data_IF_565548529347
#
_entry.id   IF_565548529347
#
_cell.length_a   1.000
_cell.length_b   1.000
_cell.length_c   1.000
_cell.angle_alpha   90.00
_cell.angle_beta   90.00
_cell.angle_gamma   90.00
#
_symmetry.space_group_name_H-M   'P 1'
#
loop_
_entity.id
_entity.type
_entity.pdbx_description
1 polymer ?
2 non-polymer ?
3 non-polymer ?
4 non-polymer ?
5 water ?
#
# COMPACT_ATOMS: atom_id res chain seq x y z
N UNK A 1 -9.90 -7.76 -0.46
CA UNK A 1 -8.73 -7.86 0.43
C UNK A 1 -7.55 -6.99 -0.04
N UNK A 2 -6.45 -7.08 0.71
CA UNK A 2 -5.28 -6.24 0.51
C UNK A 2 -4.10 -7.10 0.00
N UNK A 3 -3.51 -6.69 -1.11
CA UNK A 3 -2.37 -7.39 -1.71
C UNK A 3 -1.06 -6.77 -1.20
N UNK A 4 -0.32 -7.52 -0.39
CA UNK A 4 0.95 -7.08 0.20
C UNK A 4 2.14 -7.45 -0.69
N UNK A 5 3.12 -6.54 -0.79
CA UNK A 5 4.35 -6.85 -1.53
C UNK A 5 5.51 -6.08 -0.93
N UNK A 6 6.62 -6.78 -0.65
CA UNK A 6 7.90 -6.21 -0.28
C UNK A 6 8.84 -6.27 -1.48
N UNK A 7 9.40 -5.12 -1.84
CA UNK A 7 10.35 -4.94 -2.93
C UNK A 7 11.69 -5.60 -2.61
N UNK A 8 12.58 -5.64 -3.60
CA UNK A 8 13.91 -6.13 -3.32
C UNK A 8 14.69 -5.31 -2.31
N UNK A 9 14.27 -4.08 -2.04
CA UNK A 9 14.94 -3.23 -1.06
C UNK A 9 14.24 -3.23 0.30
N UNK A 10 13.33 -4.18 0.54
CA UNK A 10 12.74 -4.31 1.86
C UNK A 10 11.63 -3.32 2.13
N UNK A 11 11.04 -2.72 1.10
CA UNK A 11 9.98 -1.73 1.28
C UNK A 11 8.63 -2.37 0.97
N UNK A 12 7.65 -2.12 1.83
CA UNK A 12 6.34 -2.78 1.76
C UNK A 12 5.30 -1.86 1.15
N UNK A 13 4.44 -2.43 0.30
CA UNK A 13 3.30 -1.73 -0.27
C UNK A 13 2.07 -2.57 0.04
N UNK A 14 0.93 -1.90 0.24
CA UNK A 14 -0.35 -2.55 0.44
C UNK A 14 -1.31 -2.03 -0.62
N UNK A 15 -1.60 -2.85 -1.62
CA UNK A 15 -2.51 -2.47 -2.70
C UNK A 15 -3.94 -2.74 -2.20
N UNK A 16 -4.79 -1.73 -2.22
CA UNK A 16 -6.16 -1.93 -1.74
C UNK A 16 -7.20 -1.86 -2.86
N UNK A 17 -6.82 -1.48 -4.08
CA UNK A 17 -7.78 -1.47 -5.18
C UNK A 17 -7.00 -1.52 -6.46
N UNK A 18 -7.49 -2.31 -7.43
CA UNK A 18 -6.87 -2.46 -8.74
C UNK A 18 -7.94 -2.34 -9.81
N UNK A 19 -7.70 -1.52 -10.84
CA UNK A 19 -8.69 -1.26 -11.90
C UNK A 19 -8.52 -2.31 -13.01
N UNK A 20 -9.05 -3.51 -12.76
CA UNK A 20 -8.74 -4.61 -13.69
C UNK A 20 -9.27 -4.32 -15.09
N UNK A 21 -10.42 -3.67 -15.20
CA UNK A 21 -10.95 -3.35 -16.53
C UNK A 21 -10.01 -2.46 -17.31
N UNK A 22 -9.36 -1.50 -16.64
CA UNK A 22 -8.40 -0.65 -17.34
C UNK A 22 -7.22 -1.45 -17.88
N UNK A 23 -6.76 -2.45 -17.11
CA UNK A 23 -5.65 -3.25 -17.61
C UNK A 23 -6.08 -4.13 -18.79
N UNK A 24 -7.31 -4.65 -18.76
CA UNK A 24 -7.73 -5.53 -19.85
C UNK A 24 -8.13 -4.76 -21.12
N UNK A 25 -8.71 -3.56 -20.98
CA UNK A 25 -9.32 -2.84 -22.09
C UNK A 25 -8.46 -1.74 -22.69
N UNK A 26 -7.31 -1.42 -22.11
CA UNK A 26 -6.49 -0.32 -22.58
C UNK A 26 -5.06 -0.76 -22.80
N UNK A 27 -4.40 -0.07 -23.71
CA UNK A 27 -2.95 -0.16 -23.81
C UNK A 27 -2.36 0.91 -22.90
N UNK A 28 -1.58 0.49 -21.91
CA UNK A 28 -1.00 1.42 -20.96
C UNK A 28 0.25 1.99 -21.60
N UNK A 29 0.26 3.30 -21.82
CA UNK A 29 1.38 3.99 -22.48
C UNK A 29 2.44 4.50 -21.51
N UNK A 30 2.01 5.17 -20.43
CA UNK A 30 2.90 5.78 -19.45
C UNK A 30 2.18 5.73 -18.12
N UNK A 31 2.91 5.52 -17.03
CA UNK A 31 2.30 5.53 -15.71
C UNK A 31 2.98 6.57 -14.85
N UNK A 32 2.24 7.05 -13.86
CA UNK A 32 2.64 8.07 -12.90
C UNK A 32 2.12 7.68 -11.53
N UNK A 33 2.81 8.12 -10.49
CA UNK A 33 2.40 7.90 -9.12
C UNK A 33 1.96 9.23 -8.55
N UNK A 34 0.70 9.33 -8.13
CA UNK A 34 0.16 10.56 -7.58
C UNK A 34 -0.09 10.39 -6.09
N UNK A 35 0.13 11.47 -5.30
CA UNK A 35 -0.41 11.48 -3.96
C UNK A 35 -1.92 11.86 -3.99
N UNK A 36 -2.57 11.77 -2.84
CA UNK A 36 -4.02 12.05 -2.74
C UNK A 36 -4.30 12.41 -1.29
N UNK A 37 -5.13 13.42 -1.06
CA UNK A 37 -5.56 13.75 0.31
C UNK A 37 -6.86 13.02 0.60
N UNK A 38 -6.84 12.19 1.62
CA UNK A 38 -7.98 11.39 2.07
C UNK A 38 -8.35 11.77 3.49
N UNK A 39 -9.61 11.58 3.84
CA UNK A 39 -10.02 11.79 5.22
C UNK A 39 -9.74 10.54 6.03
N UNK A 40 -9.86 10.69 7.36
CA UNK A 40 -9.69 9.55 8.25
C UNK A 40 -10.68 8.44 7.95
N UNK A 41 -11.96 8.78 7.71
CA UNK A 41 -12.92 7.72 7.40
C UNK A 41 -12.61 7.07 6.04
N UNK A 42 -12.15 7.84 5.07
CA UNK A 42 -11.79 7.26 3.78
C UNK A 42 -10.64 6.25 3.95
N UNK A 43 -9.61 6.58 4.73
CA UNK A 43 -8.49 5.64 4.94
C UNK A 43 -8.99 4.34 5.57
N UNK A 44 -9.85 4.45 6.60
CA UNK A 44 -10.43 3.25 7.21
C UNK A 44 -11.16 2.41 6.19
N UNK A 45 -11.96 3.06 5.34
CA UNK A 45 -12.73 2.31 4.37
C UNK A 45 -11.82 1.68 3.30
N UNK A 46 -10.79 2.40 2.86
CA UNK A 46 -9.85 1.81 1.88
C UNK A 46 -9.15 0.57 2.44
N UNK A 47 -8.77 0.62 3.72
CA UNK A 47 -8.08 -0.49 4.38
C UNK A 47 -8.95 -1.73 4.45
N UNK A 48 -10.26 -1.58 4.32
CA UNK A 48 -11.13 -2.75 4.23
C UNK A 48 -11.16 -3.39 2.83
N UNK A 49 -10.35 -2.92 1.88
CA UNK A 49 -10.15 -3.60 0.59
C UNK A 49 -11.38 -3.70 -0.31
N UNK A 50 -12.38 -2.83 -0.13
CA UNK A 50 -13.68 -2.94 -0.81
C UNK A 50 -13.97 -1.83 -1.83
N UNK A 51 -12.97 -1.15 -2.30
CA UNK A 51 -13.14 -0.06 -3.26
C UNK A 51 -12.79 -0.58 -4.64
N UNK A 52 -13.60 -0.24 -5.62
CA UNK A 52 -13.21 -0.48 -7.01
C UNK A 52 -13.43 0.80 -7.82
N UNK A 53 -12.88 0.82 -9.02
CA UNK A 53 -12.86 2.01 -9.86
C UNK A 53 -14.07 2.16 -10.79
N UNK A 54 -15.07 1.30 -10.63
CA UNK A 54 -16.22 1.37 -11.54
C UNK A 54 -16.77 2.78 -11.52
N UNK A 55 -16.97 3.36 -12.71
CA UNK A 55 -17.46 4.71 -12.98
C UNK A 55 -16.48 5.87 -12.70
N UNK A 56 -15.25 5.64 -12.26
CA UNK A 56 -14.33 6.72 -11.94
C UNK A 56 -13.51 7.15 -13.15
N UNK A 57 -13.03 8.39 -13.15
CA UNK A 57 -12.22 8.88 -14.26
C UNK A 57 -11.41 10.09 -13.77
N UNK A 58 -10.42 10.47 -14.55
CA UNK A 58 -9.58 11.61 -14.20
C UNK A 58 -9.86 12.80 -15.11
N UNK A 59 -9.86 14.00 -14.53
CA UNK A 59 -10.19 15.21 -15.27
C UNK A 59 -9.44 16.38 -14.69
N UNK A 60 -8.89 17.23 -15.55
CA UNK A 60 -8.29 18.48 -15.11
C UNK A 60 -9.39 19.51 -14.89
N UNK A 61 -9.19 20.35 -13.89
CA UNK A 61 -10.06 21.49 -13.63
C UNK A 61 -9.14 22.56 -13.08
N UNK A 62 -9.02 23.68 -13.79
CA UNK A 62 -8.15 24.80 -13.38
C UNK A 62 -6.70 24.38 -13.21
N UNK A 63 -6.19 23.56 -14.12
CA UNK A 63 -4.80 23.15 -14.01
C UNK A 63 -4.51 22.12 -12.93
N UNK A 64 -5.53 21.64 -12.21
CA UNK A 64 -5.33 20.57 -11.24
C UNK A 64 -6.01 19.30 -11.73
N UNK A 65 -5.43 18.16 -11.40
CA UNK A 65 -5.95 16.86 -11.83
C UNK A 65 -6.75 16.23 -10.69
N UNK A 66 -7.95 15.77 -11.00
CA UNK A 66 -8.86 15.18 -10.04
C UNK A 66 -9.21 13.79 -10.46
N UNK A 67 -9.31 12.93 -9.47
CA UNK A 67 -9.89 11.63 -9.64
C UNK A 67 -11.36 11.80 -9.28
N UNK A 68 -12.26 11.59 -10.25
CA UNK A 68 -13.68 11.87 -10.06
C UNK A 68 -14.47 10.57 -10.02
N UNK A 69 -15.55 10.57 -9.20
CA UNK A 69 -16.49 9.45 -9.13
C UNK A 69 -15.86 8.12 -8.74
N UNK A 70 -14.75 8.15 -7.99
CA UNK A 70 -14.33 6.97 -7.25
C UNK A 70 -15.25 6.81 -6.03
N UNK A 71 -15.83 5.62 -5.86
CA UNK A 71 -16.75 5.38 -4.75
C UNK A 71 -15.95 4.76 -3.60
N UNK A 72 -15.78 5.52 -2.52
CA UNK A 72 -15.20 4.98 -1.29
C UNK A 72 -16.36 4.84 -0.30
N UNK A 73 -16.69 3.65 0.16
CA UNK A 73 -17.89 3.48 0.99
C UNK A 73 -17.75 4.18 2.33
N UNK A 74 -18.87 4.55 2.96
CA UNK A 74 -18.81 5.10 4.32
C UNK A 74 -18.08 4.17 5.26
N UNK A 75 -17.39 4.74 6.23
CA UNK A 75 -16.90 3.96 7.36
C UNK A 75 -18.03 3.63 8.33
N UNK A 76 -18.07 2.38 8.80
CA UNK A 76 -19.23 1.90 9.54
C UNK A 76 -19.47 2.74 10.79
N UNK A 77 -18.41 3.22 11.43
CA UNK A 77 -18.54 4.00 12.65
C UNK A 77 -18.31 5.50 12.44
N UNK A 78 -18.33 6.00 11.20
CA UNK A 78 -18.03 7.42 11.00
C UNK A 78 -19.15 8.37 11.45
N UNK A 79 -20.41 7.97 11.31
CA UNK A 79 -21.52 8.84 11.72
C UNK A 79 -21.49 10.13 10.92
N UNK A 80 -21.63 11.25 11.64
CA UNK A 80 -21.67 12.56 10.99
C UNK A 80 -20.34 12.93 10.35
N UNK A 81 -19.26 12.20 10.67
CA UNK A 81 -17.94 12.50 10.09
C UNK A 81 -17.67 11.74 8.79
N UNK A 82 -18.59 10.90 8.34
CA UNK A 82 -18.31 10.14 7.12
C UNK A 82 -18.17 11.12 5.96
N UNK A 83 -17.21 10.83 5.10
CA UNK A 83 -16.91 11.59 3.89
C UNK A 83 -18.04 11.40 2.88
N UNK A 84 -18.00 12.25 1.87
CA UNK A 84 -18.83 12.07 0.68
C UNK A 84 -18.25 10.93 -0.15
N UNK A 85 -18.93 9.81 -0.27
CA UNK A 85 -18.34 8.66 -0.97
C UNK A 85 -17.78 8.98 -2.34
N UNK A 86 -18.35 9.95 -3.07
CA UNK A 86 -17.87 10.26 -4.41
C UNK A 86 -17.38 11.70 -4.51
N UNK A 87 -16.80 12.24 -3.45
CA UNK A 87 -16.26 13.59 -3.64
C UNK A 87 -15.13 13.59 -4.67
N UNK A 88 -14.91 14.71 -5.36
CA UNK A 88 -13.74 14.84 -6.22
C UNK A 88 -12.48 14.85 -5.37
N UNK A 89 -11.44 14.14 -5.81
CA UNK A 89 -10.22 14.00 -5.01
C UNK A 89 -9.03 14.46 -5.84
N UNK A 90 -8.36 15.49 -5.37
CA UNK A 90 -7.23 16.04 -6.12
C UNK A 90 -6.07 15.05 -6.10
N UNK A 91 -5.47 14.83 -7.25
CA UNK A 91 -4.26 14.03 -7.37
C UNK A 91 -3.03 14.94 -7.32
N UNK A 92 -2.04 14.56 -6.53
CA UNK A 92 -0.86 15.42 -6.29
C UNK A 92 0.30 14.95 -7.16
N UNK A 93 0.71 15.78 -8.11
CA UNK A 93 1.75 15.44 -9.06
C UNK A 93 2.73 16.60 -9.16
N UNK A 94 3.94 16.30 -9.67
CA UNK A 94 4.91 17.35 -9.97
C UNK A 94 4.41 18.20 -11.13
N UNK A 95 4.77 19.49 -11.11
CA UNK A 95 4.35 20.44 -12.15
C UNK A 95 4.70 19.93 -13.54
N UNK A 96 5.88 19.36 -13.69
CA UNK A 96 6.32 18.86 -14.98
C UNK A 96 5.46 17.67 -15.42
N UNK A 97 4.99 16.87 -14.47
CA UNK A 97 4.08 15.78 -14.81
C UNK A 97 2.72 16.33 -15.22
N UNK A 98 2.19 17.28 -14.45
CA UNK A 98 0.90 17.90 -14.78
C UNK A 98 0.94 18.53 -16.16
N UNK A 99 2.01 19.25 -16.50
CA UNK A 99 2.09 19.88 -17.81
C UNK A 99 2.04 18.84 -18.93
N UNK A 100 2.80 17.75 -18.78
CA UNK A 100 2.77 16.70 -19.80
C UNK A 100 1.39 16.06 -19.90
N UNK A 101 0.77 15.75 -18.76
CA UNK A 101 -0.56 15.12 -18.78
C UNK A 101 -1.62 16.05 -19.39
N UNK A 102 -1.51 17.37 -19.19
CA UNK A 102 -2.47 18.29 -19.81
C UNK A 102 -2.39 18.23 -21.33
N UNK A 103 -1.17 18.08 -21.86
CA UNK A 103 -1.03 17.87 -23.30
C UNK A 103 -1.56 16.52 -23.74
N UNK A 104 -1.12 15.43 -23.05
CA UNK A 104 -1.49 14.07 -23.48
C UNK A 104 -3.00 13.86 -23.44
N UNK A 105 -3.69 14.39 -22.43
CA UNK A 105 -5.12 14.10 -22.34
C UNK A 105 -5.95 14.80 -23.41
N UNK A 106 -5.34 15.72 -24.17
CA UNK A 106 -6.04 16.36 -25.30
C UNK A 106 -5.95 15.57 -26.61
N UNK A 107 -4.99 14.66 -26.75
CA UNK A 107 -4.89 13.86 -27.98
C UNK A 107 -6.10 12.94 -28.13
N UNK A 108 -6.55 12.73 -29.37
CA UNK A 108 -7.73 11.89 -29.57
C UNK A 108 -7.39 10.43 -29.35
N UNK A 109 -8.31 9.72 -28.71
CA UNK A 109 -8.13 8.34 -28.33
C UNK A 109 -7.27 8.12 -27.09
N UNK A 110 -6.61 9.16 -26.59
CA UNK A 110 -5.76 9.08 -25.41
C UNK A 110 -6.52 9.65 -24.23
N UNK A 111 -6.50 8.92 -23.09
CA UNK A 111 -7.14 9.39 -21.87
C UNK A 111 -6.23 9.08 -20.67
N UNK A 112 -6.64 9.53 -19.50
CA UNK A 112 -5.89 9.29 -18.27
C UNK A 112 -6.79 8.42 -17.40
N UNK A 113 -6.32 7.21 -17.07
CA UNK A 113 -7.17 6.29 -16.30
C UNK A 113 -6.48 5.97 -14.98
N UNK A 114 -7.23 5.77 -13.91
CA UNK A 114 -6.62 5.31 -12.66
C UNK A 114 -6.42 3.80 -12.73
N UNK A 115 -5.31 3.32 -12.16
CA UNK A 115 -4.98 1.90 -12.18
C UNK A 115 -5.04 1.20 -10.83
N UNK A 116 -4.48 1.81 -9.78
CA UNK A 116 -4.29 1.14 -8.50
C UNK A 116 -4.31 2.19 -7.42
N UNK A 117 -4.79 1.80 -6.24
CA UNK A 117 -4.64 2.58 -5.01
C UNK A 117 -3.88 1.71 -4.04
N UNK A 118 -2.87 2.30 -3.40
CA UNK A 118 -2.08 1.53 -2.46
C UNK A 118 -1.51 2.44 -1.38
N UNK A 119 -1.05 1.84 -0.29
CA UNK A 119 -0.34 2.54 0.79
C UNK A 119 1.12 2.13 0.67
N UNK A 120 2.02 3.11 0.68
CA UNK A 120 3.42 2.80 0.42
C UNK A 120 4.12 2.52 1.75
N UNK A 121 5.45 2.46 1.69
CA UNK A 121 6.23 2.00 2.83
C UNK A 121 6.19 3.01 3.97
N UNK A 122 5.81 4.24 3.70
CA UNK A 122 5.56 5.14 4.82
C UNK A 122 4.10 5.12 5.29
N UNK A 123 3.25 4.25 4.74
CA UNK A 123 1.84 4.32 5.12
C UNK A 123 1.07 5.42 4.39
N UNK A 124 1.65 6.02 3.35
CA UNK A 124 1.02 7.13 2.62
C UNK A 124 0.25 6.58 1.43
N UNK A 125 -0.98 7.06 1.26
CA UNK A 125 -1.82 6.63 0.13
C UNK A 125 -1.32 7.23 -1.19
N UNK A 126 -1.31 6.42 -2.25
CA UNK A 126 -0.91 6.81 -3.60
C UNK A 126 -1.90 6.24 -4.62
N UNK A 127 -2.03 6.91 -5.74
CA UNK A 127 -2.80 6.41 -6.88
C UNK A 127 -1.86 6.30 -8.07
N UNK A 128 -1.73 5.11 -8.62
CA UNK A 128 -1.06 4.98 -9.90
C UNK A 128 -2.06 5.29 -11.02
N UNK A 129 -1.69 6.23 -11.90
CA UNK A 129 -2.55 6.58 -13.02
C UNK A 129 -1.75 6.36 -14.30
N UNK A 130 -2.46 6.30 -15.43
CA UNK A 130 -1.82 6.01 -16.71
C UNK A 130 -2.33 6.87 -17.87
N UNK A 131 -1.41 7.30 -18.73
CA UNK A 131 -1.78 7.67 -20.09
C UNK A 131 -2.06 6.38 -20.84
N UNK A 132 -3.24 6.26 -21.42
CA UNK A 132 -3.71 4.99 -21.98
C UNK A 132 -4.49 5.24 -23.27
N UNK A 133 -4.53 4.24 -24.14
CA UNK A 133 -5.38 4.24 -25.34
C UNK A 133 -6.24 2.98 -25.38
N UNK A 134 -7.45 3.11 -25.94
CA UNK A 134 -8.34 1.95 -26.02
C UNK A 134 -7.79 0.88 -26.96
N UNK A 135 -7.98 -0.38 -26.56
CA UNK A 135 -7.55 -1.51 -27.40
C UNK A 135 -8.48 -1.73 -28.60
N UNK B 3 9.85 31.41 3.42
CA UNK B 3 11.24 31.37 2.96
C UNK B 3 11.50 30.10 2.15
N UNK B 4 11.90 30.27 0.89
CA UNK B 4 12.22 29.13 0.04
C UNK B 4 13.64 28.63 0.33
N UNK B 5 13.78 27.31 0.38
CA UNK B 5 15.04 26.67 0.72
C UNK B 5 15.12 25.33 -0.01
N UNK B 6 16.35 24.92 -0.28
CA UNK B 6 16.62 23.58 -0.78
C UNK B 6 16.90 22.69 0.43
N UNK B 7 16.10 21.64 0.59
CA UNK B 7 16.27 20.75 1.73
C UNK B 7 17.53 19.93 1.58
N UNK B 8 17.93 19.30 2.70
CA UNK B 8 19.09 18.42 2.69
C UNK B 8 18.91 17.21 1.79
N UNK B 9 17.68 16.94 1.37
CA UNK B 9 17.41 15.84 0.46
C UNK B 9 17.23 16.34 -0.99
N UNK B 10 17.57 17.61 -1.24
CA UNK B 10 17.60 18.19 -2.58
C UNK B 10 16.28 18.70 -3.14
N UNK B 11 15.30 19.01 -2.30
CA UNK B 11 13.96 19.41 -2.73
C UNK B 11 13.72 20.87 -2.40
N UNK B 12 13.06 21.59 -3.30
CA UNK B 12 12.70 23.00 -3.03
C UNK B 12 11.50 23.04 -2.09
N UNK B 13 11.62 23.74 -0.96
CA UNK B 13 10.56 23.73 0.04
C UNK B 13 10.33 25.13 0.57
N UNK B 14 9.13 25.34 1.08
CA UNK B 14 8.75 26.60 1.71
C UNK B 14 8.58 26.38 3.21
N UNK B 15 9.51 26.92 3.98
CA UNK B 15 9.50 26.77 5.42
C UNK B 15 8.44 27.69 6.03
N UNK B 16 7.54 27.13 6.82
CA UNK B 16 6.53 27.93 7.50
C UNK B 16 6.72 27.99 9.00
N UNK B 17 7.61 27.19 9.57
CA UNK B 17 7.85 27.27 11.01
C UNK B 17 9.20 26.63 11.30
N UNK B 18 9.93 27.24 12.23
CA UNK B 18 11.25 26.78 12.65
C UNK B 18 11.27 26.72 14.17
N UNK B 19 11.73 25.58 14.71
CA UNK B 19 11.78 25.40 16.15
C UNK B 19 13.13 25.95 16.65
N UNK B 20 13.21 27.27 16.79
CA UNK B 20 14.52 27.90 17.07
C UNK B 20 15.11 27.36 18.36
N UNK B 21 14.27 27.10 19.36
CA UNK B 21 14.75 26.60 20.64
C UNK B 21 15.43 25.24 20.49
N UNK B 22 14.98 24.44 19.52
CA UNK B 22 15.62 23.13 19.31
C UNK B 22 17.09 23.29 18.90
N UNK B 23 17.39 24.28 18.08
CA UNK B 23 18.77 24.51 17.65
C UNK B 23 19.59 25.10 18.80
N UNK B 24 18.98 25.98 19.61
CA UNK B 24 19.75 26.60 20.69
C UNK B 24 19.95 25.65 21.86
N UNK B 25 18.97 24.82 22.18
CA UNK B 25 19.04 24.07 23.43
C UNK B 25 19.51 22.64 23.29
N UNK B 26 19.67 22.12 22.08
CA UNK B 26 19.98 20.71 21.86
C UNK B 26 21.16 20.57 20.90
N UNK B 27 21.85 19.45 21.03
CA UNK B 27 22.83 18.95 20.06
C UNK B 27 22.18 17.92 19.14
N UNK B 28 22.21 18.17 17.83
CA UNK B 28 21.57 17.27 16.86
C UNK B 28 22.51 16.11 16.53
N UNK B 29 22.02 14.88 16.73
CA UNK B 29 22.74 13.68 16.33
C UNK B 29 22.53 13.31 14.86
N UNK B 30 21.26 13.24 14.41
CA UNK B 30 20.96 12.94 13.02
C UNK B 30 19.50 13.37 12.75
N UNK B 31 19.20 13.67 11.47
CA UNK B 31 17.87 14.16 11.10
C UNK B 31 17.12 13.23 10.15
N UNK B 32 15.80 13.43 10.10
CA UNK B 32 14.88 12.69 9.23
C UNK B 32 13.84 13.68 8.74
N UNK B 33 13.22 13.37 7.61
CA UNK B 33 12.09 14.16 7.13
C UNK B 33 10.85 13.27 7.18
N UNK B 34 9.87 13.64 7.98
CA UNK B 34 8.65 12.85 8.12
C UNK B 34 7.49 13.49 7.38
N UNK B 35 6.59 12.65 6.86
CA UNK B 35 5.26 13.14 6.49
C UNK B 35 4.39 13.32 7.75
N UNK B 36 3.20 13.88 7.59
CA UNK B 36 2.36 14.15 8.75
C UNK B 36 0.93 14.24 8.26
N UNK B 37 0.02 13.70 9.05
CA UNK B 37 -1.39 13.68 8.72
C UNK B 37 -2.00 14.94 9.33
N UNK B 38 -2.47 15.85 8.48
CA UNK B 38 -3.06 17.14 8.86
C UNK B 38 -4.48 17.22 8.33
N UNK B 39 -5.33 18.03 9.02
CA UNK B 39 -6.68 18.30 8.52
C UNK B 39 -6.63 19.50 7.58
N UNK B 40 -7.74 19.71 6.88
CA UNK B 40 -7.87 20.88 6.00
C UNK B 40 -7.69 22.20 6.73
N UNK B 41 -8.32 22.35 7.89
CA UNK B 41 -8.12 23.62 8.62
C UNK B 41 -6.67 23.77 9.12
N UNK B 42 -6.01 22.67 9.53
CA UNK B 42 -4.61 22.80 9.98
C UNK B 42 -3.74 23.27 8.84
N UNK B 43 -3.94 22.70 7.66
CA UNK B 43 -3.15 23.05 6.50
C UNK B 43 -3.33 24.54 6.15
N UNK B 44 -4.57 25.02 6.18
CA UNK B 44 -4.84 26.44 5.96
C UNK B 44 -4.13 27.29 6.97
N UNK B 45 -4.22 26.89 8.24
CA UNK B 45 -3.62 27.68 9.29
C UNK B 45 -2.08 27.64 9.24
N UNK B 46 -1.49 26.49 8.88
CA UNK B 46 -0.03 26.41 8.78
C UNK B 46 0.54 27.42 7.79
N UNK B 47 -0.17 27.70 6.70
CA UNK B 47 0.42 28.59 5.69
C UNK B 47 0.60 30.02 6.15
N UNK B 48 -0.25 30.51 7.04
CA UNK B 48 -0.10 31.86 7.57
C UNK B 48 0.75 31.92 8.85
N UNK B 49 1.51 30.85 9.14
CA UNK B 49 2.44 30.83 10.27
C UNK B 49 1.74 30.82 11.61
N UNK B 50 2.34 31.49 12.59
CA UNK B 50 1.82 31.59 13.96
C UNK B 50 1.75 30.23 14.68
N UNK B 51 2.54 29.24 14.26
CA UNK B 51 2.61 27.95 14.93
C UNK B 51 3.71 28.04 15.97
N UNK B 52 3.53 27.45 17.14
CA UNK B 52 4.69 27.42 18.02
C UNK B 52 4.97 26.02 18.57
N UNK B 53 6.25 25.81 18.86
CA UNK B 53 6.81 24.53 19.21
C UNK B 53 6.99 24.31 20.71
N UNK B 54 6.47 25.20 21.56
CA UNK B 54 6.78 25.12 22.99
C UNK B 54 6.50 23.73 23.54
N UNK B 55 7.53 23.09 24.12
CA UNK B 55 7.42 21.75 24.71
C UNK B 55 7.21 20.64 23.67
N UNK B 56 7.31 20.90 22.38
CA UNK B 56 6.98 19.84 21.46
C UNK B 56 8.14 18.86 21.29
N UNK B 57 7.77 17.59 21.13
CA UNK B 57 8.71 16.49 20.96
C UNK B 57 7.92 15.36 20.36
N UNK B 58 8.64 14.36 19.87
CA UNK B 58 8.05 13.19 19.25
C UNK B 58 8.16 12.00 20.20
N UNK B 59 7.15 11.14 20.20
CA UNK B 59 7.06 10.06 21.18
C UNK B 59 6.40 8.85 20.52
N UNK B 60 6.90 7.68 20.82
CA UNK B 60 6.34 6.45 20.26
C UNK B 60 5.13 5.93 21.02
N UNK B 61 4.22 5.31 20.28
CA UNK B 61 3.10 4.57 20.83
C UNK B 61 2.78 3.44 19.87
N UNK B 62 2.94 2.20 20.34
CA UNK B 62 2.64 1.01 19.55
C UNK B 62 3.43 1.01 18.23
N UNK B 63 4.71 1.36 18.31
CA UNK B 63 5.56 1.35 17.14
C UNK B 63 5.36 2.48 16.15
N UNK B 64 4.46 3.43 16.41
CA UNK B 64 4.28 4.60 15.56
C UNK B 64 4.73 5.86 16.28
N UNK B 65 5.26 6.83 15.51
CA UNK B 65 5.86 8.02 16.10
C UNK B 65 4.89 9.20 15.96
N UNK B 66 4.68 9.92 17.09
CA UNK B 66 3.73 11.03 17.14
C UNK B 66 4.43 12.31 17.54
N UNK B 67 4.06 13.40 16.88
CA UNK B 67 4.47 14.74 17.26
C UNK B 67 3.46 15.30 18.23
N UNK B 68 3.91 15.58 19.45
CA UNK B 68 3.06 16.02 20.55
C UNK B 68 3.31 17.49 20.84
N UNK B 69 2.24 18.17 21.30
CA UNK B 69 2.29 19.54 21.80
C UNK B 69 2.69 20.53 20.73
N UNK B 70 2.54 20.21 19.47
CA UNK B 70 2.58 21.24 18.45
C UNK B 70 1.26 22.01 18.51
N UNK B 71 1.34 23.35 18.59
CA UNK B 71 0.14 24.20 18.60
C UNK B 71 -0.09 24.74 17.20
N UNK B 72 -1.14 24.29 16.53
CA UNK B 72 -1.57 24.89 15.26
C UNK B 72 -2.84 25.67 15.55
N UNK B 73 -2.88 26.99 15.33
CA UNK B 73 -4.07 27.79 15.75
C UNK B 73 -5.30 27.44 14.93
N UNK B 74 -6.50 27.71 15.45
CA UNK B 74 -7.72 27.51 14.65
C UNK B 74 -7.64 28.25 13.33
N UNK B 75 -8.26 27.69 12.31
CA UNK B 75 -8.50 28.40 11.07
C UNK B 75 -9.69 29.33 11.22
N UNK B 76 -9.54 30.56 10.72
CA UNK B 76 -10.49 31.62 11.08
C UNK B 76 -11.92 31.25 10.69
N UNK B 77 -12.09 30.55 9.56
CA UNK B 77 -13.41 30.20 9.04
C UNK B 77 -13.77 28.72 9.25
N UNK B 78 -13.09 28.02 10.16
CA UNK B 78 -13.33 26.58 10.31
C UNK B 78 -14.59 26.25 11.04
N UNK B 79 -15.01 27.08 12.00
CA UNK B 79 -16.28 26.81 12.69
C UNK B 79 -16.24 25.47 13.41
N UNK B 80 -17.32 24.70 13.28
CA UNK B 80 -17.40 23.41 13.95
C UNK B 80 -16.32 22.43 13.44
N UNK B 81 -15.73 22.71 12.28
CA UNK B 81 -14.73 21.81 11.69
C UNK B 81 -13.31 22.10 12.14
N UNK B 82 -13.09 23.10 12.98
CA UNK B 82 -11.72 23.39 13.41
C UNK B 82 -11.17 22.21 14.19
N UNK B 83 -9.89 21.91 13.94
CA UNK B 83 -9.14 20.84 14.57
C UNK B 83 -8.87 21.18 16.06
N UNK B 84 -8.45 20.18 16.81
CA UNK B 84 -7.88 20.42 18.14
C UNK B 84 -6.47 20.98 18.00
N UNK B 85 -6.21 22.24 18.42
CA UNK B 85 -4.91 22.87 18.12
C UNK B 85 -3.70 22.09 18.60
N UNK B 86 -3.85 21.28 19.66
CA UNK B 86 -2.71 20.55 20.20
C UNK B 86 -2.92 19.05 20.22
N UNK B 87 -3.72 18.52 19.29
CA UNK B 87 -3.85 17.08 19.22
C UNK B 87 -2.49 16.45 18.92
N UNK B 88 -2.29 15.20 19.32
CA UNK B 88 -1.10 14.45 18.86
C UNK B 88 -1.23 14.17 17.38
N UNK B 89 -0.12 14.29 16.65
CA UNK B 89 -0.09 14.15 15.19
C UNK B 89 0.88 13.07 14.76
N UNK B 90 0.36 12.09 14.03
CA UNK B 90 1.19 10.96 13.60
C UNK B 90 2.17 11.40 12.52
N UNK B 91 3.43 11.04 12.70
CA UNK B 91 4.46 11.27 11.69
C UNK B 91 4.61 10.07 10.77
N UNK B 92 4.82 10.32 9.49
CA UNK B 92 4.88 9.25 8.50
C UNK B 92 6.33 9.00 8.07
N UNK B 93 6.88 7.83 8.45
CA UNK B 93 8.28 7.46 8.20
C UNK B 93 8.37 6.01 7.74
N UNK B 94 9.49 5.66 7.08
CA UNK B 94 9.70 4.26 6.68
C UNK B 94 9.82 3.38 7.92
N UNK B 95 9.41 2.11 7.79
CA UNK B 95 9.62 1.17 8.89
C UNK B 95 11.09 1.13 9.34
N UNK B 96 12.03 1.13 8.40
CA UNK B 96 13.43 1.05 8.78
C UNK B 96 13.86 2.28 9.57
N UNK B 97 13.33 3.45 9.22
CA UNK B 97 13.61 4.66 9.99
C UNK B 97 13.04 4.56 11.40
N UNK B 98 11.79 4.12 11.50
CA UNK B 98 11.15 4.00 12.81
C UNK B 98 11.92 3.06 13.71
N UNK B 99 12.40 1.93 13.16
CA UNK B 99 13.18 0.98 13.96
C UNK B 99 14.46 1.62 14.50
N UNK B 100 15.20 2.33 13.65
CA UNK B 100 16.39 3.02 14.16
C UNK B 100 16.03 4.08 15.20
N UNK B 101 14.94 4.85 14.97
CA UNK B 101 14.55 5.89 15.92
C UNK B 101 14.17 5.29 17.27
N UNK B 102 13.45 4.15 17.26
CA UNK B 102 13.12 3.46 18.50
C UNK B 102 14.36 3.09 19.29
N UNK B 103 15.37 2.54 18.60
CA UNK B 103 16.63 2.21 19.27
C UNK B 103 17.31 3.42 19.86
N UNK B 104 17.35 4.52 19.11
CA UNK B 104 18.06 5.73 19.56
C UNK B 104 17.47 6.29 20.85
N UNK B 105 16.13 6.30 20.97
CA UNK B 105 15.49 6.87 22.16
C UNK B 105 15.58 5.94 23.35
N UNK B 106 16.12 4.72 23.17
CA UNK B 106 16.39 3.87 24.33
C UNK B 106 17.59 4.38 25.11
N UNK B 107 18.48 5.12 24.45
CA UNK B 107 19.64 5.68 25.13
C UNK B 107 19.26 6.83 26.05
N UNK B 108 19.92 6.91 27.20
CA UNK B 108 19.56 7.92 28.18
C UNK B 108 19.94 9.31 27.66
N UNK B 109 19.06 10.27 27.87
CA UNK B 109 19.34 11.61 27.39
C UNK B 109 19.05 11.86 25.93
N UNK B 110 18.63 10.88 25.18
CA UNK B 110 18.35 11.06 23.76
C UNK B 110 16.85 11.14 23.55
N UNK B 111 16.42 12.19 22.85
CA UNK B 111 15.02 12.41 22.53
C UNK B 111 14.91 12.76 21.05
N UNK B 112 13.68 12.95 20.56
CA UNK B 112 13.39 13.30 19.18
C UNK B 112 12.59 14.58 19.21
N UNK B 113 13.11 15.64 18.56
CA UNK B 113 12.44 16.94 18.53
C UNK B 113 12.20 17.42 17.10
N UNK B 114 11.13 18.19 16.86
CA UNK B 114 10.95 18.75 15.53
C UNK B 114 11.85 19.95 15.34
N UNK B 115 12.33 20.10 14.10
CA UNK B 115 13.19 21.23 13.75
C UNK B 115 12.45 22.25 12.91
N UNK B 116 11.69 21.81 11.89
CA UNK B 116 11.07 22.70 10.91
C UNK B 116 9.82 22.04 10.34
N UNK B 117 8.84 22.86 9.93
CA UNK B 117 7.72 22.41 9.11
C UNK B 117 7.76 23.19 7.81
N UNK B 118 7.57 22.48 6.71
CA UNK B 118 7.63 23.09 5.41
C UNK B 118 6.77 22.30 4.43
N UNK B 119 6.44 22.97 3.31
CA UNK B 119 5.66 22.43 2.20
C UNK B 119 6.53 22.22 0.97
N UNK B 120 6.39 21.07 0.31
CA UNK B 120 7.12 20.91 -0.95
C UNK B 120 6.29 21.53 -2.07
N UNK B 121 6.76 21.41 -3.33
CA UNK B 121 6.04 22.12 -4.39
C UNK B 121 4.68 21.50 -4.71
N UNK B 122 4.40 20.30 -4.22
CA UNK B 122 3.06 19.75 -4.38
C UNK B 122 2.14 20.19 -3.25
N UNK B 123 2.60 21.05 -2.36
CA UNK B 123 1.71 21.42 -1.28
C UNK B 123 1.63 20.42 -0.16
N UNK B 124 2.57 19.46 -0.11
CA UNK B 124 2.55 18.44 0.93
C UNK B 124 3.43 18.91 2.09
N UNK B 125 2.87 18.86 3.31
CA UNK B 125 3.59 19.27 4.52
C UNK B 125 4.58 18.20 4.98
N UNK B 126 5.77 18.64 5.44
CA UNK B 126 6.80 17.74 5.95
C UNK B 126 7.29 18.31 7.26
N UNK B 127 7.76 17.42 8.15
CA UNK B 127 8.39 17.84 9.40
C UNK B 127 9.83 17.31 9.42
N UNK B 128 10.79 18.22 9.47
CA UNK B 128 12.17 17.83 9.69
C UNK B 128 12.33 17.55 11.17
N UNK B 129 12.79 16.34 11.54
CA UNK B 129 12.95 16.00 12.95
C UNK B 129 14.39 15.61 13.22
N UNK B 130 14.78 15.65 14.50
CA UNK B 130 16.14 15.33 14.90
C UNK B 130 16.15 14.38 16.09
N UNK B 131 16.98 13.34 15.98
CA UNK B 131 17.50 12.67 17.16
C UNK B 131 18.47 13.65 17.83
N UNK B 132 18.27 13.93 19.12
CA UNK B 132 18.98 15.04 19.78
C UNK B 132 19.26 14.73 21.25
N UNK B 133 20.26 15.44 21.80
CA UNK B 133 20.60 15.51 23.22
C UNK B 133 20.54 16.95 23.70
N UNK B 134 20.28 17.13 24.98
CA UNK B 134 20.35 18.47 25.55
C UNK B 134 21.79 18.97 25.56
N UNK B 135 21.95 20.28 25.38
CA UNK B 135 23.29 20.88 25.50
C UNK B 135 23.81 20.91 26.95
N UNK C 3 -5.48 -19.20 -19.07
CA UNK C 3 -6.28 -17.98 -18.88
C UNK C 3 -5.49 -16.72 -18.45
N UNK C 4 -5.55 -15.63 -19.25
CA UNK C 4 -4.90 -14.38 -18.85
C UNK C 4 -5.81 -13.64 -17.87
N UNK C 5 -5.20 -13.10 -16.82
CA UNK C 5 -5.93 -12.43 -15.74
C UNK C 5 -5.06 -11.29 -15.24
N UNK C 6 -5.70 -10.31 -14.61
CA UNK C 6 -4.97 -9.22 -14.01
C UNK C 6 -4.71 -9.59 -12.57
N UNK C 7 -3.45 -9.60 -12.17
CA UNK C 7 -3.14 -9.97 -10.80
C UNK C 7 -3.60 -8.87 -9.84
N UNK C 8 -3.65 -9.21 -8.55
CA UNK C 8 -3.96 -8.25 -7.51
C UNK C 8 -2.95 -7.12 -7.42
N UNK C 9 -1.79 -7.29 -8.04
CA UNK C 9 -0.76 -6.26 -8.08
C UNK C 9 -0.75 -5.51 -9.42
N UNK C 10 -1.79 -5.69 -10.24
CA UNK C 10 -1.89 -4.91 -11.47
C UNK C 10 -1.08 -5.40 -12.67
N UNK C 11 -0.79 -6.70 -12.74
CA UNK C 11 0.03 -7.29 -13.79
C UNK C 11 -0.75 -8.33 -14.59
N UNK C 12 -0.50 -8.40 -15.89
CA UNK C 12 -1.15 -9.41 -16.71
C UNK C 12 -0.37 -10.73 -16.53
N UNK C 13 -1.08 -11.79 -16.14
CA UNK C 13 -0.41 -13.05 -15.79
C UNK C 13 -1.20 -14.18 -16.42
N UNK C 14 -0.51 -15.29 -16.70
CA UNK C 14 -1.17 -16.48 -17.23
C UNK C 14 -1.36 -17.47 -16.09
N UNK C 15 -2.62 -17.63 -15.68
CA UNK C 15 -3.00 -18.47 -14.55
C UNK C 15 -3.09 -19.91 -15.01
N UNK C 16 -2.35 -20.79 -14.37
CA UNK C 16 -2.34 -22.20 -14.73
C UNK C 16 -2.94 -23.09 -13.66
N UNK C 17 -3.23 -22.55 -12.47
CA UNK C 17 -3.85 -23.32 -11.40
C UNK C 17 -4.55 -22.37 -10.43
N UNK C 18 -5.76 -22.75 -10.00
CA UNK C 18 -6.55 -21.92 -9.09
C UNK C 18 -7.12 -22.79 -7.98
N UNK C 19 -6.97 -22.38 -6.74
CA UNK C 19 -7.53 -23.12 -5.60
C UNK C 19 -8.97 -22.65 -5.35
N UNK C 20 -9.88 -23.14 -6.20
CA UNK C 20 -11.27 -22.69 -6.12
C UNK C 20 -11.90 -23.00 -4.77
N UNK C 21 -11.57 -24.16 -4.18
CA UNK C 21 -12.11 -24.47 -2.86
C UNK C 21 -11.69 -23.44 -1.82
N UNK C 22 -10.45 -22.95 -1.91
CA UNK C 22 -9.98 -21.98 -0.93
C UNK C 22 -10.83 -20.72 -0.98
N UNK C 23 -11.21 -20.29 -2.18
CA UNK C 23 -12.02 -19.08 -2.34
C UNK C 23 -13.43 -19.27 -1.80
N UNK C 24 -14.01 -20.47 -1.94
CA UNK C 24 -15.36 -20.65 -1.42
C UNK C 24 -15.36 -20.83 0.09
N UNK C 25 -14.32 -21.43 0.66
CA UNK C 25 -14.34 -21.81 2.07
C UNK C 25 -13.65 -20.83 3.01
N UNK C 26 -12.97 -19.81 2.49
CA UNK C 26 -12.20 -18.94 3.37
C UNK C 26 -12.53 -17.49 3.10
N UNK C 27 -12.38 -16.71 4.16
CA UNK C 27 -12.33 -15.27 4.03
C UNK C 27 -10.86 -14.90 3.79
N UNK C 28 -10.59 -14.30 2.64
CA UNK C 28 -9.24 -13.95 2.24
C UNK C 28 -8.94 -12.60 2.87
N UNK C 29 -8.00 -12.56 3.81
CA UNK C 29 -7.65 -11.33 4.55
C UNK C 29 -6.53 -10.54 3.85
N UNK C 30 -5.42 -11.19 3.47
CA UNK C 30 -4.30 -10.51 2.79
C UNK C 30 -3.67 -11.51 1.83
N UNK C 31 -3.18 -11.01 0.69
CA UNK C 31 -2.53 -11.89 -0.30
C UNK C 31 -1.06 -11.49 -0.48
N UNK C 32 -0.25 -12.46 -0.87
CA UNK C 32 1.18 -12.27 -1.09
C UNK C 32 1.54 -13.01 -2.36
N UNK C 33 2.56 -12.53 -3.05
CA UNK C 33 3.02 -13.17 -4.25
C UNK C 33 4.42 -13.69 -3.98
N UNK C 34 4.54 -15.01 -3.95
CA UNK C 34 5.81 -15.69 -3.67
C UNK C 34 6.44 -16.17 -4.98
N UNK C 35 7.74 -16.14 -5.02
CA UNK C 35 8.44 -16.84 -6.09
C UNK C 35 8.57 -18.34 -5.81
N UNK C 36 9.07 -19.08 -6.81
CA UNK C 36 9.25 -20.54 -6.68
C UNK C 36 10.22 -20.98 -7.75
N UNK C 37 11.12 -21.89 -7.40
CA UNK C 37 12.09 -22.42 -8.37
C UNK C 37 11.56 -23.74 -8.91
N UNK C 38 11.34 -23.82 -10.22
CA UNK C 38 10.76 -25.01 -10.85
C UNK C 38 11.70 -25.59 -11.88
N UNK C 39 11.62 -26.93 -12.11
CA UNK C 39 12.35 -27.52 -13.21
C UNK C 39 11.61 -27.30 -14.53
N UNK C 40 12.34 -27.52 -15.63
CA UNK C 40 11.73 -27.43 -16.95
C UNK C 40 10.51 -28.34 -17.07
N UNK C 41 10.59 -29.56 -16.52
CA UNK C 41 9.45 -30.46 -16.62
C UNK C 41 8.26 -29.94 -15.84
N UNK C 42 8.51 -29.32 -14.68
CA UNK C 42 7.42 -28.74 -13.89
C UNK C 42 6.76 -27.61 -14.65
N UNK C 43 7.55 -26.76 -15.31
CA UNK C 43 6.98 -25.66 -16.08
C UNK C 43 6.08 -26.18 -17.20
N UNK C 44 6.56 -27.20 -17.95
CA UNK C 44 5.73 -27.81 -18.99
C UNK C 44 4.45 -28.39 -18.41
N UNK C 45 4.54 -29.11 -17.30
CA UNK C 45 3.33 -29.71 -16.77
C UNK C 45 2.37 -28.66 -16.24
N UNK C 46 2.89 -27.57 -15.64
CA UNK C 46 2.01 -26.49 -15.24
C UNK C 46 1.35 -25.86 -16.46
N UNK C 47 2.14 -25.57 -17.50
CA UNK C 47 1.56 -24.88 -18.65
C UNK C 47 0.55 -25.75 -19.40
N UNK C 48 0.62 -27.07 -19.31
CA UNK C 48 -0.43 -27.82 -19.98
C UNK C 48 -1.69 -28.00 -19.12
N UNK C 49 -1.80 -27.27 -18.00
CA UNK C 49 -3.02 -27.24 -17.20
C UNK C 49 -3.37 -28.51 -16.42
N UNK C 50 -2.39 -29.31 -16.01
CA UNK C 50 -2.73 -30.52 -15.29
C UNK C 50 -2.46 -30.42 -13.80
N UNK C 51 -2.33 -29.20 -13.26
CA UNK C 51 -2.07 -29.03 -11.84
C UNK C 51 -3.27 -28.40 -11.15
N UNK C 52 -3.60 -28.94 -9.98
CA UNK C 52 -4.54 -28.34 -9.07
C UNK C 52 -3.96 -28.51 -7.68
N UNK C 53 -4.56 -27.82 -6.71
CA UNK C 53 -4.04 -27.71 -5.36
C UNK C 53 -4.54 -28.78 -4.41
N UNK C 54 -5.29 -29.76 -4.89
CA UNK C 54 -5.81 -30.80 -4.00
C UNK C 54 -4.67 -31.45 -3.23
N UNK C 55 -4.85 -31.53 -1.90
CA UNK C 55 -3.96 -32.11 -0.90
C UNK C 55 -2.73 -31.26 -0.59
N UNK C 56 -2.57 -30.08 -1.19
CA UNK C 56 -1.38 -29.28 -0.94
C UNK C 56 -1.66 -28.34 0.23
N UNK C 57 -0.61 -27.87 0.88
CA UNK C 57 -0.78 -26.93 1.98
C UNK C 57 0.54 -26.23 2.25
N UNK C 58 0.47 -25.14 3.01
CA UNK C 58 1.65 -24.36 3.37
C UNK C 58 2.11 -24.66 4.77
N UNK C 59 3.43 -24.63 4.97
CA UNK C 59 3.98 -24.95 6.27
C UNK C 59 5.27 -24.19 6.47
N UNK C 60 5.44 -23.63 7.66
CA UNK C 60 6.70 -23.00 7.99
C UNK C 60 7.69 -24.05 8.46
N UNK C 61 8.97 -23.84 8.16
CA UNK C 61 10.04 -24.64 8.72
C UNK C 61 11.26 -23.75 8.83
N UNK C 62 11.73 -23.50 10.06
CA UNK C 62 12.91 -22.67 10.30
C UNK C 62 12.78 -21.27 9.68
N UNK C 63 11.62 -20.63 9.86
CA UNK C 63 11.41 -19.29 9.35
C UNK C 63 11.18 -19.14 7.85
N UNK C 64 11.14 -20.23 7.09
CA UNK C 64 10.86 -20.21 5.67
C UNK C 64 9.51 -20.87 5.42
N UNK C 65 8.82 -20.44 4.37
CA UNK C 65 7.49 -20.98 4.03
C UNK C 65 7.61 -21.94 2.85
N UNK C 66 6.96 -23.11 2.96
CA UNK C 66 7.00 -24.20 1.97
C UNK C 66 5.60 -24.51 1.49
N UNK C 67 5.46 -24.80 0.19
CA UNK C 67 4.24 -25.36 -0.35
C UNK C 67 4.46 -26.87 -0.43
N UNK C 68 3.73 -27.64 0.37
CA UNK C 68 3.94 -29.08 0.49
C UNK C 68 2.81 -29.85 -0.16
N UNK C 69 3.15 -31.01 -0.70
CA UNK C 69 2.20 -31.96 -1.30
C UNK C 69 1.46 -31.37 -2.49
N UNK C 70 2.05 -30.40 -3.18
CA UNK C 70 1.51 -30.01 -4.49
C UNK C 70 1.92 -31.08 -5.49
N UNK C 71 0.94 -31.67 -6.17
CA UNK C 71 1.25 -32.71 -7.14
C UNK C 71 1.40 -32.08 -8.52
N UNK C 72 2.62 -32.06 -9.04
CA UNK C 72 2.85 -31.65 -10.42
C UNK C 72 3.20 -32.91 -11.21
N UNK C 73 2.37 -33.31 -12.19
CA UNK C 73 2.62 -34.59 -12.86
C UNK C 73 3.89 -34.55 -13.68
N UNK C 74 4.51 -35.72 -13.94
CA UNK C 74 5.65 -35.78 -14.86
C UNK C 74 5.31 -35.24 -16.23
N UNK C 75 6.31 -34.70 -16.90
CA UNK C 75 6.11 -34.36 -18.30
C UNK C 75 6.26 -35.67 -19.06
N UNK C 76 5.25 -35.97 -19.89
CA UNK C 76 5.04 -37.32 -20.41
C UNK C 76 6.15 -37.81 -21.33
N UNK C 77 6.79 -36.93 -22.09
CA UNK C 77 7.59 -37.42 -23.19
C UNK C 77 8.99 -37.83 -22.72
N UNK C 78 9.71 -38.49 -23.62
CA UNK C 78 11.08 -38.92 -23.35
C UNK C 78 12.03 -37.75 -23.50
N UNK C 79 13.31 -38.04 -23.33
CA UNK C 79 14.35 -37.01 -23.39
C UNK C 79 14.29 -35.97 -22.30
N UNK C 80 13.78 -36.32 -21.11
CA UNK C 80 13.72 -35.36 -20.01
C UNK C 80 14.13 -36.05 -18.72
N UNK C 81 14.53 -35.24 -17.75
CA UNK C 81 14.82 -35.69 -16.39
C UNK C 81 13.63 -35.26 -15.54
N UNK C 82 12.71 -36.18 -15.27
CA UNK C 82 11.51 -35.78 -14.54
C UNK C 82 11.74 -35.47 -13.06
N UNK C 83 11.08 -34.42 -12.60
CA UNK C 83 11.14 -33.96 -11.22
C UNK C 83 10.41 -34.96 -10.31
N UNK C 84 10.66 -34.87 -9.03
CA UNK C 84 9.84 -35.59 -8.05
C UNK C 84 8.45 -34.95 -7.94
N UNK C 85 7.36 -35.63 -8.35
CA UNK C 85 6.07 -34.91 -8.51
C UNK C 85 5.53 -34.17 -7.28
N UNK C 86 5.83 -34.63 -6.06
CA UNK C 86 5.30 -34.05 -4.83
C UNK C 86 6.41 -33.60 -3.89
N UNK C 87 7.56 -33.21 -4.44
CA UNK C 87 8.65 -32.71 -3.63
C UNK C 87 8.20 -31.43 -2.88
N UNK C 88 8.79 -31.14 -1.72
CA UNK C 88 8.54 -29.85 -1.05
C UNK C 88 9.12 -28.68 -1.85
N UNK C 89 8.37 -27.58 -1.92
CA UNK C 89 8.80 -26.45 -2.75
C UNK C 89 8.76 -25.19 -1.91
N UNK C 90 9.92 -24.56 -1.70
CA UNK C 90 10.05 -23.36 -0.91
C UNK C 90 9.38 -22.19 -1.63
N UNK C 91 8.60 -21.42 -0.89
CA UNK C 91 8.01 -20.22 -1.47
C UNK C 91 8.97 -19.07 -1.23
N UNK C 92 9.38 -18.39 -2.29
CA UNK C 92 10.41 -17.36 -2.15
C UNK C 92 9.75 -16.06 -1.73
N UNK C 93 10.02 -15.64 -0.49
CA UNK C 93 9.41 -14.45 0.09
C UNK C 93 10.50 -13.65 0.79
N UNK C 94 10.34 -12.34 0.81
CA UNK C 94 11.26 -11.49 1.56
C UNK C 94 11.12 -11.77 3.06
N UNK C 95 12.22 -11.57 3.78
CA UNK C 95 12.22 -11.73 5.24
C UNK C 95 11.10 -10.95 5.91
N UNK C 96 10.86 -9.72 5.48
CA UNK C 96 9.79 -8.92 6.07
C UNK C 96 8.39 -9.50 5.81
N UNK C 97 8.15 -10.03 4.60
CA UNK C 97 6.91 -10.79 4.35
C UNK C 97 6.81 -11.99 5.28
N UNK C 98 7.89 -12.77 5.39
CA UNK C 98 7.84 -13.94 6.26
C UNK C 98 7.53 -13.55 7.69
N UNK C 99 8.15 -12.47 8.17
CA UNK C 99 7.89 -12.02 9.54
C UNK C 99 6.42 -11.62 9.69
N UNK C 100 5.87 -10.86 8.73
CA UNK C 100 4.46 -10.46 8.83
C UNK C 100 3.56 -11.68 8.82
N UNK C 101 3.84 -12.63 7.92
CA UNK C 101 3.02 -13.85 7.84
C UNK C 101 3.05 -14.62 9.15
N UNK C 102 4.22 -14.77 9.77
CA UNK C 102 4.32 -15.46 11.04
C UNK C 102 3.49 -14.77 12.11
N UNK C 103 3.50 -13.43 12.12
CA UNK C 103 2.70 -12.68 13.07
C UNK C 103 1.21 -12.91 12.87
N UNK C 104 0.75 -12.89 11.61
CA UNK C 104 -0.68 -13.00 11.35
C UNK C 104 -1.23 -14.35 11.82
N UNK C 105 -0.48 -15.44 11.62
CA UNK C 105 -0.99 -16.76 12.00
C UNK C 105 -0.92 -17.03 13.50
N UNK C 106 -0.39 -16.10 14.30
CA UNK C 106 -0.47 -16.28 15.74
C UNK C 106 -1.91 -16.13 16.23
N UNK C 107 -2.73 -15.41 15.47
CA UNK C 107 -4.14 -15.26 15.81
C UNK C 107 -4.88 -16.57 15.59
N UNK C 108 -5.81 -16.87 16.50
CA UNK C 108 -6.54 -18.13 16.44
C UNK C 108 -7.46 -18.14 15.23
N UNK C 109 -7.48 -19.27 14.52
CA UNK C 109 -8.28 -19.41 13.33
C UNK C 109 -7.69 -18.81 12.06
N UNK C 110 -6.55 -18.13 12.13
CA UNK C 110 -5.94 -17.51 10.96
C UNK C 110 -4.84 -18.43 10.43
N UNK C 111 -4.89 -18.73 9.13
CA UNK C 111 -3.95 -19.66 8.49
C UNK C 111 -3.50 -19.05 7.14
N UNK C 112 -2.60 -19.76 6.47
CA UNK C 112 -2.05 -19.35 5.17
C UNK C 112 -2.40 -20.43 4.17
N UNK C 113 -3.09 -20.06 3.10
CA UNK C 113 -3.48 -21.04 2.06
C UNK C 113 -2.96 -20.60 0.70
N UNK C 114 -2.63 -21.53 -0.20
CA UNK C 114 -2.27 -21.15 -1.58
C UNK C 114 -3.52 -20.91 -2.42
N UNK C 115 -3.45 -19.92 -3.31
CA UNK C 115 -4.60 -19.52 -4.14
C UNK C 115 -4.43 -19.81 -5.63
N UNK C 116 -3.28 -19.47 -6.21
CA UNK C 116 -3.07 -19.49 -7.64
C UNK C 116 -1.61 -19.77 -7.95
N UNK C 117 -1.38 -20.40 -9.09
CA UNK C 117 -0.06 -20.39 -9.70
C UNK C 117 -0.21 -19.71 -11.06
N UNK C 118 0.71 -18.81 -11.37
CA UNK C 118 0.66 -18.13 -12.66
C UNK C 118 2.07 -17.74 -13.08
N UNK C 119 2.21 -17.44 -14.36
CA UNK C 119 3.45 -16.95 -14.93
C UNK C 119 3.27 -15.47 -15.28
N UNK C 120 4.21 -14.63 -14.89
CA UNK C 120 4.05 -13.22 -15.19
C UNK C 120 4.56 -12.93 -16.61
N UNK C 121 4.60 -11.65 -16.99
CA UNK C 121 4.92 -11.26 -18.35
C UNK C 121 6.38 -11.47 -18.69
N UNK C 122 7.23 -11.64 -17.69
CA UNK C 122 8.62 -12.01 -17.94
C UNK C 122 8.82 -13.53 -17.95
N UNK C 123 7.74 -14.30 -17.85
CA UNK C 123 7.83 -15.75 -17.80
C UNK C 123 8.21 -16.33 -16.45
N UNK C 124 8.16 -15.54 -15.39
CA UNK C 124 8.58 -15.99 -14.06
C UNK C 124 7.36 -16.58 -13.35
N UNK C 125 7.55 -17.75 -12.73
CA UNK C 125 6.48 -18.43 -12.01
C UNK C 125 6.23 -17.80 -10.64
N UNK C 126 4.95 -17.64 -10.27
CA UNK C 126 4.58 -17.11 -8.97
C UNK C 126 3.48 -17.93 -8.35
N UNK C 127 3.46 -17.94 -7.02
CA UNK C 127 2.41 -18.56 -6.24
C UNK C 127 1.75 -17.49 -5.43
N UNK C 128 0.48 -17.23 -5.70
CA UNK C 128 -0.29 -16.31 -4.88
C UNK C 128 -0.78 -17.06 -3.65
N UNK C 129 -0.48 -16.53 -2.46
CA UNK C 129 -0.90 -17.18 -1.22
C UNK C 129 -1.70 -16.17 -0.41
N UNK C 130 -2.45 -16.68 0.57
CA UNK C 130 -3.32 -15.78 1.33
C UNK C 130 -3.28 -16.06 2.83
N UNK C 131 -3.20 -14.99 3.60
CA UNK C 131 -3.66 -15.00 4.99
C UNK C 131 -5.19 -15.09 5.00
N UNK C 132 -5.73 -16.08 5.69
CA UNK C 132 -7.15 -16.40 5.58
C UNK C 132 -7.71 -16.97 6.88
N UNK C 133 -9.02 -16.82 7.04
CA UNK C 133 -9.78 -17.54 8.07
C UNK C 133 -10.99 -18.21 7.43
N UNK C 134 -11.49 -19.27 8.07
CA UNK C 134 -12.65 -19.95 7.54
C UNK C 134 -13.87 -19.03 7.54
N UNK C 135 -14.70 -19.17 6.50
CA UNK C 135 -15.95 -18.41 6.42
C UNK C 135 -16.98 -18.94 7.41
N UNK C 136 -17.81 -18.05 7.92
CA UNK C 136 -18.97 -18.48 8.69
C UNK C 136 -19.91 -19.30 7.82
N UNK C 137 -20.67 -20.21 8.47
CA UNK C 137 -21.46 -21.19 7.74
C UNK C 137 -22.33 -20.55 6.66
N UNK C 138 -22.97 -19.42 6.98
CA UNK C 138 -23.88 -18.78 6.04
C UNK C 138 -23.14 -18.29 4.79
N UNK C 139 -22.06 -17.53 4.98
CA UNK C 139 -21.31 -17.00 3.85
C UNK C 139 -20.70 -18.11 3.00
N UNK C 140 -20.26 -19.20 3.65
CA UNK C 140 -19.65 -20.31 2.93
C UNK C 140 -20.65 -21.01 2.03
N UNK C 141 -21.86 -21.27 2.55
CA UNK C 141 -22.88 -21.92 1.72
C UNK C 141 -23.31 -21.02 0.57
N UNK C 142 -23.44 -19.71 0.83
CA UNK C 142 -23.82 -18.79 -0.24
C UNK C 142 -22.74 -18.73 -1.32
N UNK C 143 -21.47 -18.88 -0.93
CA UNK C 143 -20.37 -18.88 -1.89
C UNK C 143 -20.35 -20.16 -2.72
N UNK C 144 -20.57 -21.31 -2.06
CA UNK C 144 -20.58 -22.59 -2.78
C UNK C 144 -21.70 -22.63 -3.81
N UNK C 145 -22.84 -22.00 -3.51
CA UNK C 145 -23.94 -21.94 -4.48
C UNK C 145 -23.53 -21.17 -5.73
N UNK C 146 -22.74 -20.10 -5.56
CA UNK C 146 -22.32 -19.28 -6.69
C UNK C 146 -21.28 -19.96 -7.58
N UNK C 147 -20.39 -20.78 -6.99
CA UNK C 147 -19.49 -21.58 -7.82
C UNK C 147 -20.26 -22.62 -8.61
N UNK C 148 -21.41 -23.07 -8.10
CA UNK C 148 -22.30 -23.96 -8.84
C UNK C 148 -23.19 -23.20 -9.81
N UNK C 149 -23.47 -21.91 -9.55
CA UNK C 149 -24.18 -21.09 -10.51
C UNK C 149 -23.37 -20.90 -11.80
N UNK C 150 -22.05 -20.76 -11.68
CA UNK C 150 -21.21 -20.47 -12.82
C UNK C 150 -20.78 -21.71 -13.59
N UNK C 151 -20.62 -22.84 -12.91
CA UNK C 151 -20.25 -24.07 -13.61
C UNK C 151 -21.35 -24.51 -14.57
N UNK C 152 -22.61 -24.25 -14.22
CA UNK C 152 -23.71 -24.51 -15.16
C UNK C 152 -23.61 -23.59 -16.36
N UNK C 153 -23.25 -22.33 -16.15
CA UNK C 153 -23.10 -21.35 -17.23
C UNK C 153 -21.81 -21.60 -18.01
#
# INVERSE_FOLDING_TARGET
SNAMKVSGWGEMVKVVATNKKAYTDYEILETYEAGIVLTGTEVKSLRNGSVNFKDSFCRFKNGELYLLNLHIPPYSHGGVYNHDPERPRKLLLHKRELKRLMGKVQEEGVTIVPLKIYFNDRGIAKVEIAVARGKKKYDKREAIKKREMERKIREYMKYSR
SNAMKVSGWGEMVKVVATNKKAYTDYEILETYEAGIVLTGTEVKSLRNGSVNFKDSFCRFKNGELYLLNLHIPPYSHGGVYNHDPERPRKLLLHKRELKRLMGKVQEEGVTIVPLKIYFNDRGIAKVEIAVARGKKKYDKREAIKKREMERKIREYMKYSR
SNAMKVSGWGEMVKVVATNKKAYTDYEILETYEAGIVLTGTEVKSLRNGSVNFKDSFCRFKNGELYLLNLHIPPYSHGGVYNHDPERPRKLLLHKRELKRLMGKVQEEGVTIVPLKIYFNDRGIAKVEIAVARGKKKYDKREAIKKREMERKIREYMKYSR
#
